data_IF_947925203272
#
_entry.id   IF_947925203272
#
_cell.length_a   1.000
_cell.length_b   1.000
_cell.length_c   1.000
_cell.angle_alpha   90.00
_cell.angle_beta   90.00
_cell.angle_gamma   90.00
#
_symmetry.space_group_name_H-M   'P 1'
#
loop_
_entity.id
_entity.type
_entity.pdbx_description
1 polymer ?
#
# COMPACT_ATOMS: atom_id res chain seq x y z
N UNK A 1 -16.92 -8.41 5.15
CA UNK A 1 -16.13 -8.81 6.22
C UNK A 1 -15.76 -7.30 6.31
N UNK A 2 -16.35 -6.53 7.69
CA UNK A 2 -15.70 -5.79 8.16
C UNK A 2 -14.31 -5.68 8.85
N UNK A 3 -13.09 -5.16 8.26
CA UNK A 3 -11.91 -5.33 8.60
C UNK A 3 -11.54 -4.67 10.42
N UNK A 4 -12.98 -4.20 10.58
CA UNK A 4 -13.07 -3.20 11.71
C UNK A 4 -13.75 -3.97 12.86
N UNK A 5 -13.22 -5.03 13.12
CA UNK A 5 -13.69 -5.66 14.09
C UNK A 5 -12.85 -5.92 15.89
N UNK A 6 -13.91 -5.91 16.42
CA UNK A 6 -13.42 -5.77 18.14
C UNK A 6 -11.87 -6.24 18.20
N UNK A 7 -11.48 -7.40 17.58
CA UNK A 7 -10.31 -8.10 17.69
C UNK A 7 -8.74 -7.20 16.94
N UNK A 8 -9.34 -6.64 15.82
CA UNK A 8 -8.97 -5.58 15.17
C UNK A 8 -8.14 -4.62 15.81
N UNK A 9 -9.50 -3.81 16.74
CA UNK A 9 -9.17 -2.84 17.85
C UNK A 9 -8.36 -2.91 18.54
N UNK A 10 -8.86 -4.04 19.42
CA UNK A 10 -7.70 -4.79 20.90
C UNK A 10 -6.27 -4.65 20.28
N UNK A 11 -6.24 -5.25 18.68
CA UNK A 11 -4.68 -5.48 18.56
C UNK A 11 -4.07 -4.02 18.04
N UNK A 12 -4.35 -2.90 17.70
CA UNK A 12 -3.88 -1.47 17.32
C UNK A 12 -3.89 -0.84 19.01
N UNK A 13 -3.95 -1.26 19.92
CA UNK A 13 -4.29 -0.79 21.10
C UNK A 13 -3.39 -1.24 21.73
N UNK A 14 -3.56 -3.01 22.24
CA UNK A 14 -2.51 -4.02 23.25
C UNK A 14 -1.55 -3.90 22.20
N UNK A 15 -0.91 -4.04 21.22
CA UNK A 15 0.45 -4.02 20.73
C UNK A 15 1.49 -3.15 20.84
N UNK A 16 0.63 -2.05 20.69
CA UNK A 16 1.22 -0.76 21.51
C UNK A 16 1.87 -0.61 22.89
N UNK A 17 1.16 -0.68 23.55
CA UNK A 17 1.57 -0.83 25.01
C UNK A 17 2.45 -1.87 25.38
N UNK A 18 2.20 -2.56 24.98
CA UNK A 18 2.73 -4.30 25.17
C UNK A 18 4.16 -3.96 24.50
N UNK A 19 4.42 -3.11 23.46
CA UNK A 19 5.94 -2.55 23.23
C UNK A 19 6.46 -1.58 24.08
N UNK A 20 6.30 -1.22 25.18
CA UNK A 20 6.91 -0.41 26.00
C UNK A 20 6.73 -1.28 26.86
N UNK A 21 6.70 -2.49 27.17
CA UNK A 21 7.45 -2.75 28.25
C UNK A 21 8.62 -3.77 27.64
N UNK A 22 8.59 -4.42 26.48
CA UNK A 22 9.49 -5.04 26.25
C UNK A 22 10.36 -4.47 25.97
N UNK A 23 12.13 -4.91 26.10
CA UNK A 23 13.37 -4.33 25.79
C UNK A 23 13.07 -4.68 24.19
N UNK A 24 14.52 -3.74 23.33
CA UNK A 24 14.19 -3.70 22.16
C UNK A 24 14.79 -5.22 21.35
N UNK A 25 15.75 -5.66 22.40
CA UNK A 25 16.07 -7.21 21.78
C UNK A 25 14.92 -8.01 21.48
N UNK A 26 13.61 -8.10 22.20
CA UNK A 26 12.75 -8.78 21.98
C UNK A 26 11.74 -8.22 21.19
N UNK A 27 11.52 -6.70 21.03
CA UNK A 27 10.54 -6.21 20.39
C UNK A 27 9.91 -6.25 18.72
N UNK A 28 11.03 -7.15 18.22
CA UNK A 28 10.81 -7.62 17.12
C UNK A 28 10.23 -9.14 16.68
N UNK A 29 10.30 -9.95 18.04
CA UNK A 29 9.25 -10.92 18.66
C UNK A 29 7.75 -10.47 18.74
N UNK A 30 7.93 -9.89 19.54
CA UNK A 30 6.30 -9.17 19.74
C UNK A 30 5.80 -8.66 18.64
N UNK A 31 6.59 -7.68 17.49
CA UNK A 31 5.99 -7.14 16.34
C UNK A 31 5.83 -8.56 15.10
N UNK A 32 6.45 -9.80 14.86
CA UNK A 32 6.09 -10.77 14.40
C UNK A 32 5.16 -11.55 15.21
N UNK A 33 4.81 -12.00 16.70
CA UNK A 33 3.80 -12.10 17.00
C UNK A 33 2.34 -11.65 16.75
N UNK A 34 2.53 -10.57 16.90
CA UNK A 34 1.15 -9.31 16.83
C UNK A 34 0.72 -9.62 15.39
N UNK A 35 1.62 -9.72 13.79
CA UNK A 35 1.19 -9.96 12.73
C UNK A 35 0.91 -11.34 12.91
N UNK A 36 1.24 -12.39 13.43
CA UNK A 36 0.68 -13.84 13.28
C UNK A 36 -0.66 -13.74 13.88
N UNK A 37 -0.99 -13.33 15.36
CA UNK A 37 -2.30 -13.54 15.88
C UNK A 37 -3.23 -12.32 14.86
N UNK A 38 -2.52 -11.59 14.07
CA UNK A 38 -3.26 -10.55 12.98
C UNK A 38 -4.19 -11.72 11.95
N UNK A 39 -2.88 -12.20 11.34
CA UNK A 39 -3.16 -13.41 10.40
C UNK A 39 -4.61 -14.30 10.69
N UNK A 40 -4.36 -14.65 12.01
CA UNK A 40 -5.20 -15.92 12.24
C UNK A 40 -6.60 -15.30 13.13
N UNK A 41 -6.53 -14.18 13.32
CA UNK A 41 -7.69 -13.61 14.27
C UNK A 41 -8.82 -12.88 13.61
N UNK A 42 -7.94 -12.10 12.23
CA UNK A 42 -8.50 -10.97 11.33
C UNK A 42 -8.87 -11.53 10.32
N UNK A 43 -7.84 -12.30 9.29
CA UNK A 43 -7.78 -12.32 7.57
C UNK A 43 -8.76 -13.71 8.42
N UNK A 44 -8.82 -14.57 8.79
CA UNK A 44 -9.02 -16.00 9.06
C UNK A 44 -9.50 -16.51 7.77
N UNK A 45 -9.02 -16.57 6.54
CA UNK A 45 -8.82 -16.84 5.17
C UNK A 45 -7.15 -17.73 5.06
N UNK A 46 -7.56 -18.96 4.79
CA UNK A 46 -6.75 -19.88 4.92
C UNK A 46 -5.42 -19.54 3.75
N UNK A 47 -6.29 -19.39 2.73
CA UNK A 47 -5.40 -18.78 1.46
C UNK A 47 -4.25 -17.86 1.39
N UNK A 48 -4.98 -16.68 2.16
CA UNK A 48 -4.37 -15.52 2.73
C UNK A 48 -2.87 -15.84 3.03
N UNK A 49 -3.44 -16.53 4.09
CA UNK A 49 -2.25 -16.61 5.11
C UNK A 49 -1.23 -17.09 4.82
N UNK A 50 -1.23 -18.77 4.29
CA UNK A 50 -0.12 -19.33 3.98
C UNK A 50 0.17 -18.52 2.67
N UNK A 51 -0.35 -17.88 1.51
CA UNK A 51 0.51 -16.91 0.40
C UNK A 51 1.35 -16.54 1.33
N UNK A 52 0.59 -15.42 1.77
CA UNK A 52 1.86 -14.46 2.86
C UNK A 52 2.70 -15.22 3.45
N UNK A 53 2.60 -16.44 3.87
CA UNK A 53 3.77 -16.44 4.94
C UNK A 53 5.13 -17.13 3.83
N UNK A 54 4.60 -17.51 2.76
CA UNK A 54 5.01 -18.55 1.46
C UNK A 54 5.98 -17.43 0.73
N UNK A 55 5.49 -16.37 0.67
CA UNK A 55 5.93 -15.21 -0.16
C UNK A 55 6.98 -14.53 0.66
N UNK A 56 6.90 -14.24 2.23
CA UNK A 56 7.21 -13.82 3.13
C UNK A 56 8.96 -14.30 3.56
N UNK A 57 8.73 -16.41 3.66
CA UNK A 57 9.87 -17.06 3.47
C UNK A 57 10.67 -17.04 1.63
N UNK A 58 10.24 -17.21 0.75
CA UNK A 58 10.56 -16.75 -0.33
C UNK A 58 11.15 -15.42 -0.70
N UNK A 59 10.58 -14.38 0.24
CA UNK A 59 11.69 -13.01 0.23
C UNK A 59 13.12 -12.97 0.77
N UNK A 60 12.59 -13.83 2.34
CA UNK A 60 13.88 -13.68 2.77
C UNK A 60 14.95 -14.72 2.06
N UNK A 61 14.88 -15.94 1.74
CA UNK A 61 15.76 -16.97 0.95
C UNK A 61 16.11 -15.66 -0.29
N UNK A 62 15.44 -15.21 -1.19
CA UNK A 62 15.49 -14.67 -2.51
C UNK A 62 16.61 -13.53 -1.67
N UNK A 63 16.25 -12.72 -1.13
CA UNK A 63 17.03 -11.73 -0.10
C UNK A 63 18.60 -12.51 0.28
N UNK A 64 18.63 -13.46 0.42
CA UNK A 64 20.18 -14.32 0.94
C UNK A 64 20.72 -14.25 -0.51
N UNK A 65 20.22 -14.81 -1.35
CA UNK A 65 21.11 -15.22 -2.68
C UNK A 65 21.34 -14.10 -3.40
N UNK A 66 20.45 -12.55 -3.26
CA UNK A 66 21.06 -11.55 -4.10
C UNK A 66 21.69 -11.26 -3.33
N UNK A 67 21.93 -11.32 -2.18
CA UNK A 67 23.29 -10.18 -1.00
C UNK A 67 24.51 -11.41 -1.62
N UNK A 68 24.74 -12.70 -2.45
CA UNK A 68 25.89 -13.38 -2.58
C UNK A 68 25.93 -13.17 -3.62
N UNK A 69 24.95 -13.03 -4.72
CA UNK A 69 24.84 -12.79 -6.15
C UNK A 69 24.54 -12.08 -6.44
N UNK A 70 24.86 -10.51 -6.99
CA UNK A 70 24.16 -9.35 -7.78
C UNK A 70 24.16 -9.26 -8.82
N UNK A 71 23.74 -10.01 -9.69
CA UNK A 71 23.00 -10.08 -11.20
C UNK A 71 22.04 -9.76 -11.54
N UNK A 72 21.15 -8.99 -12.70
CA UNK A 72 20.20 -8.84 -13.68
C UNK A 72 19.62 -9.93 -13.33
N UNK A 73 19.93 -11.52 -13.52
CA UNK A 73 19.42 -12.68 -13.71
C UNK A 73 18.78 -12.70 -12.60
N UNK A 74 20.11 -12.77 -11.52
CA UNK A 74 19.52 -13.39 -10.17
C UNK A 74 18.03 -12.59 -9.51
N UNK A 75 17.85 -10.73 -9.62
CA UNK A 75 16.76 -9.96 -9.88
C UNK A 75 15.54 -10.42 -9.92
N UNK A 76 15.95 -10.76 -11.84
CA UNK A 76 14.28 -11.14 -12.32
C UNK A 76 13.89 -12.31 -12.02
N UNK A 77 14.61 -13.60 -11.80
CA UNK A 77 14.71 -14.76 -10.88
C UNK A 77 13.82 -14.72 -9.76
N UNK A 78 14.19 -13.50 -9.26
CA UNK A 78 13.82 -13.75 -8.00
C UNK A 78 12.32 -12.54 -7.32
N UNK A 79 12.37 -11.91 -8.74
CA UNK A 79 10.96 -11.03 -9.05
C UNK A 79 9.58 -12.04 -9.56
N UNK A 80 10.21 -12.69 -10.47
CA UNK A 80 9.29 -13.91 -11.42
C UNK A 80 7.73 -13.99 -10.50
N UNK A 81 8.35 -14.56 -9.16
CA UNK A 81 7.66 -15.45 -8.20
C UNK A 81 6.40 -14.49 -7.58
N UNK A 82 6.55 -13.10 -6.93
CA UNK A 82 5.83 -12.51 -6.66
C UNK A 82 5.03 -11.35 -7.88
N UNK A 83 5.96 -11.12 -8.91
CA UNK A 83 4.79 -10.90 -9.97
C UNK A 83 4.01 -11.46 -10.47
N UNK A 84 4.17 -12.85 -10.86
CA UNK A 84 3.30 -13.86 -11.00
C UNK A 84 2.00 -14.19 -10.44
N UNK A 85 2.37 -14.18 -9.01
CA UNK A 85 1.19 -14.31 -8.07
C UNK A 85 0.26 -13.31 -8.01
N UNK A 86 1.09 -11.76 -8.07
CA UNK A 86 0.02 -10.96 -7.99
C UNK A 86 -1.04 -11.05 -9.45
N UNK A 87 -0.18 -11.43 -10.53
CA UNK A 87 -0.92 -11.01 -11.39
C UNK A 87 -2.16 -12.29 -11.96
N UNK A 88 -1.60 -13.45 -11.59
CA UNK A 88 -2.40 -14.98 -11.19
C UNK A 88 -3.55 -14.02 -10.21
N UNK A 89 -3.67 -14.66 -9.17
CA UNK A 89 -4.76 -13.98 -8.26
C UNK A 89 -5.60 -13.19 -8.61
N UNK A 90 -5.00 -11.83 -9.29
CA UNK A 90 -5.62 -10.51 -9.48
C UNK A 90 -6.57 -10.46 -10.50
N UNK A 91 -6.39 -11.62 -12.04
CA UNK A 91 -6.72 -12.17 -12.75
C UNK A 91 -7.58 -13.37 -13.34
N UNK A 92 -7.16 -14.35 -11.76
CA UNK A 92 -7.83 -15.28 -12.08
C UNK A 92 -9.60 -15.78 -11.70
N UNK A 93 -10.08 -14.43 -11.47
CA UNK A 93 -11.16 -14.50 -11.54
C UNK A 93 -12.13 -14.56 -12.63
N UNK A 94 -11.06 -14.59 -13.55
CA UNK A 94 -11.84 -14.18 -15.39
C UNK A 94 -12.36 -16.05 -15.92
N UNK A 95 -11.32 -17.07 -15.30
CA UNK A 95 -11.15 -18.07 -15.23
C UNK A 95 -12.33 -18.64 -14.35
N UNK A 96 -11.85 -18.47 -13.34
CA UNK A 96 -12.81 -19.26 -11.68
C UNK A 96 -12.88 -18.15 -10.64
N UNK A 97 -14.23 -18.11 -10.68
CA UNK A 97 -14.66 -17.41 -9.31
C UNK A 97 -14.83 -18.38 -8.26
N UNK A 98 -14.00 -19.44 -7.93
CA UNK A 98 -13.87 -19.65 -6.79
C UNK A 98 -12.22 -19.51 -6.50
N UNK A 99 -11.40 -18.79 -7.39
CA UNK A 99 -10.22 -18.31 -6.66
C UNK A 99 -10.22 -16.72 -6.10
N UNK A 100 -9.93 -17.28 -5.03
CA UNK A 100 -9.74 -16.26 -3.94
C UNK A 100 -9.01 -15.39 -4.12
N UNK A 101 -8.94 -14.23 -3.79
CA UNK A 101 -7.63 -13.35 -3.99
C UNK A 101 -7.01 -13.48 -2.86
N UNK A 102 -6.05 -13.13 -2.10
CA UNK A 102 -5.50 -13.32 -1.01
C UNK A 102 -5.80 -11.42 -0.25
N UNK A 103 -6.11 -11.60 0.62
CA UNK A 103 -6.01 -9.93 0.99
C UNK A 103 -4.67 -9.63 1.56
N UNK A 104 -4.59 -8.14 1.53
CA UNK A 104 -3.01 -7.50 1.35
C UNK A 104 -2.30 -7.55 -0.04
N UNK A 105 -2.96 -8.65 -0.91
CA UNK A 105 -1.66 -9.25 -2.08
C UNK A 105 -0.94 -7.90 -2.55
N UNK A 106 -1.62 -7.21 -2.77
CA UNK A 106 -1.02 -5.85 -3.76
C UNK A 106 0.55 -5.16 -3.19
N UNK A 107 -0.28 -4.93 -1.25
CA UNK A 107 0.44 -4.31 -0.39
C UNK A 107 2.21 -4.71 -0.44
N UNK A 108 1.39 -5.71 0.32
CA UNK A 108 3.28 -6.85 0.55
C UNK A 108 3.77 -7.01 -0.49
N UNK A 109 3.03 -7.48 -1.66
CA UNK A 109 4.33 -7.72 -3.01
C UNK A 109 4.70 -6.39 -3.33
N UNK A 110 4.30 -5.21 -3.30
CA UNK A 110 4.80 -4.03 -3.69
C UNK A 110 6.21 -4.07 -2.52
N UNK A 111 6.56 -4.56 -1.35
CA UNK A 111 7.32 -4.40 -0.04
C UNK A 111 8.37 -5.36 -0.82
N UNK A 112 7.61 -6.68 -0.99
CA UNK A 112 8.62 -7.81 -1.57
C UNK A 112 9.80 -7.18 -2.71
N UNK A 113 8.75 -6.40 -3.63
CA UNK A 113 9.34 -6.32 -5.04
C UNK A 113 10.62 -5.29 -4.37
N UNK A 114 10.40 -3.92 -3.82
CA UNK A 114 11.21 -3.11 -3.28
C UNK A 114 12.35 -3.59 -2.62
N UNK A 115 11.75 -4.39 -1.76
CA UNK A 115 13.35 -5.66 -0.52
C UNK A 115 14.03 -5.47 -1.60
N UNK A 116 13.37 -6.71 -2.75
CA UNK A 116 14.73 -7.24 -3.52
C UNK A 116 15.29 -6.35 -4.26
N UNK A 117 14.57 -5.29 -5.07
CA UNK A 117 15.41 -4.29 -5.87
C UNK A 117 16.20 -3.67 -4.95
N UNK A 118 16.02 -2.97 -3.96
CA UNK A 118 16.38 -2.39 -2.54
C UNK A 118 18.22 -3.02 -2.79
N UNK A 119 18.05 -4.54 -1.97
CA UNK A 119 19.32 -5.05 -2.01
C UNK A 119 20.11 -5.33 -3.44
N UNK A 120 19.31 -5.33 -4.31
CA UNK A 120 20.38 -5.44 -5.83
C UNK A 120 21.05 -4.10 -5.73
N UNK A 121 20.25 -2.48 -5.35
CA UNK A 121 21.11 -1.68 -5.74
C UNK A 121 21.90 -0.95 -4.70
N UNK A 122 22.09 -2.16 -3.42
CA UNK A 122 22.72 -2.00 -2.14
C UNK A 122 22.22 -0.90 -1.22
N UNK A 123 21.05 -0.86 -1.48
CA UNK A 123 20.50 0.51 -1.01
C UNK A 123 19.99 -0.20 1.07
N UNK A 124 19.40 -1.52 0.56
CA UNK A 124 19.50 -2.57 1.91
C UNK A 124 20.67 -3.46 2.07
N UNK A 125 20.93 -3.75 3.12
CA UNK A 125 21.61 -5.16 3.36
C UNK A 125 20.52 -6.11 3.95
N UNK A 126 20.33 -7.55 2.87
CA UNK A 126 20.00 -8.69 3.51
C UNK A 126 19.64 -8.90 5.05
N UNK A 127 18.48 -9.30 5.46
CA UNK A 127 17.83 -8.94 6.92
C UNK A 127 17.56 -10.73 7.17
N UNK A 128 17.69 -11.12 8.19
CA UNK A 128 17.54 -12.37 9.03
C UNK A 128 16.25 -12.35 8.99
N UNK A 129 15.57 -13.86 8.53
CA UNK A 129 14.01 -14.17 8.88
C UNK A 129 13.10 -13.65 9.49
N UNK A 130 13.70 -13.55 10.63
CA UNK A 130 12.68 -12.81 11.90
C UNK A 130 12.33 -11.00 11.22
N UNK A 131 13.81 -10.80 10.41
CA UNK A 131 12.79 -9.70 10.47
C UNK A 131 12.51 -9.16 8.77
N UNK A 132 12.54 -10.26 8.32
CA UNK A 132 11.96 -10.07 6.58
C UNK A 132 10.44 -10.33 6.94
N UNK A 133 9.92 -11.35 7.59
CA UNK A 133 8.38 -11.72 8.37
C UNK A 133 8.16 -10.52 8.92
N UNK A 134 8.67 -9.79 10.21
CA UNK A 134 7.87 -8.36 10.99
C UNK A 134 7.87 -7.62 9.73
N UNK A 135 8.27 -7.25 8.89
CA UNK A 135 8.26 -6.41 7.75
C UNK A 135 7.20 -6.82 7.02
N UNK A 136 7.29 -7.74 6.15
CA UNK A 136 6.57 -8.39 5.08
C UNK A 136 5.07 -8.15 5.73
N UNK A 137 5.03 -8.63 7.11
CA UNK A 137 3.93 -8.90 7.69
C UNK A 137 3.23 -8.17 8.32
N UNK A 138 3.93 -6.94 8.30
CA UNK A 138 3.65 -5.42 9.42
C UNK A 138 2.31 -5.44 8.65
N UNK A 139 1.78 -5.39 10.35
CA UNK A 139 -0.11 -5.75 10.05
C UNK A 139 -0.70 -4.38 10.25
N UNK A 140 0.03 -3.18 10.62
CA UNK A 140 -1.12 -2.20 10.28
C UNK A 140 -0.64 -1.54 9.04
N UNK A 141 -0.13 -2.16 8.10
CA UNK A 141 0.08 -1.85 6.67
C UNK A 141 -0.22 -3.01 5.86
N UNK A 142 -0.46 -4.23 6.59
CA UNK A 142 -1.07 -5.35 5.60
C UNK A 142 -2.14 -5.47 4.55
N UNK A 143 -2.85 -4.78 4.79
CA UNK A 143 -4.18 -5.09 3.85
C UNK A 143 -4.30 -3.47 3.46
N UNK A 144 -3.91 -2.46 3.49
CA UNK A 144 -3.70 -1.38 2.64
C UNK A 144 -2.93 -0.43 3.79
N UNK A 145 -3.21 1.09 3.04
CA UNK A 145 -2.13 2.11 4.42
C UNK A 145 -1.07 2.27 3.45
N UNK A 146 -0.03 3.13 3.66
CA UNK A 146 1.31 3.23 3.40
C UNK A 146 2.35 2.62 2.52
N UNK A 147 2.33 2.03 1.63
CA UNK A 147 3.46 1.13 1.55
C UNK A 147 5.21 1.83 2.47
N UNK A 148 4.92 1.00 2.97
CA UNK A 148 6.36 1.21 4.00
C UNK A 148 7.93 1.07 2.96
N UNK A 149 8.32 1.71 3.10
CA UNK A 149 9.70 1.21 2.50
C UNK A 149 10.83 0.67 3.66
N UNK A 150 11.23 -0.69 3.21
CA UNK A 150 12.54 -1.61 3.95
C UNK A 150 13.11 -1.06 4.18
N UNK A 151 13.82 0.11 3.49
CA UNK A 151 15.03 1.04 4.37
C UNK A 151 14.76 1.78 5.94
N UNK A 152 13.49 2.36 5.10
CA UNK A 152 13.05 2.56 6.85
C UNK A 152 12.49 2.07 7.65
N UNK A 153 11.74 0.89 7.46
CA UNK A 153 12.04 0.13 8.75
C UNK A 153 12.33 -0.99 8.96
N UNK A 154 13.89 -1.17 8.86
CA UNK A 154 14.62 -1.95 9.10
C UNK A 154 15.51 -0.67 10.02
N UNK A 155 15.70 0.10 9.50
CA UNK A 155 16.23 1.25 10.10
C UNK A 155 15.46 1.80 11.59
N UNK A 156 13.99 1.54 11.32
CA UNK A 156 13.24 1.80 13.09
C UNK A 156 13.29 0.53 13.74
N UNK A 157 13.13 -0.24 12.97
CA UNK A 157 13.45 -1.65 13.95
C UNK A 157 14.60 -2.15 14.88
N UNK A 158 15.81 -1.38 14.56
CA UNK A 158 16.82 -1.40 15.01
C UNK A 158 17.20 -0.60 16.10
N UNK A 159 16.58 0.96 16.11
CA UNK A 159 16.40 1.77 16.93
C UNK A 159 15.81 1.21 18.06
N UNK A 160 16.81 2.13 19.19
CA UNK A 160 16.15 1.26 20.66
C UNK A 160 14.76 2.01 21.02
N UNK A 161 13.84 1.38 21.22
CA UNK A 161 12.10 1.88 21.09
C UNK A 161 12.33 2.20 23.16
N UNK A 162 12.14 3.74 22.65
CA UNK A 162 12.00 5.13 23.86
C UNK A 162 9.87 5.33 23.61
N UNK A 163 9.76 5.00 24.55
CA UNK A 163 8.51 5.64 25.23
C UNK A 163 8.49 7.46 25.25
N UNK A 164 8.17 7.77 23.94
CA UNK A 164 7.63 9.43 23.79
C UNK A 164 6.53 9.90 23.53
N UNK A 165 5.95 10.31 25.05
CA UNK A 165 4.48 10.93 24.89
C UNK A 165 4.15 11.26 23.42
N UNK A 166 5.02 12.20 22.94
CA UNK A 166 3.75 13.04 22.23
C UNK A 166 4.17 12.19 20.78
N UNK A 167 4.55 10.86 20.75
CA UNK A 167 4.63 9.82 19.73
C UNK A 167 3.38 9.01 19.65
N UNK A 168 2.97 8.88 21.13
CA UNK A 168 1.77 8.35 21.73
C UNK A 168 0.86 9.07 21.28
N UNK A 169 0.63 10.10 22.02
CA UNK A 169 -0.42 11.20 21.47
C UNK A 169 -0.62 11.33 20.60
N UNK A 170 0.24 11.49 19.66
CA UNK A 170 -0.11 12.09 17.76
C UNK A 170 -0.32 10.71 17.01
N UNK A 171 -0.18 9.98 17.44
CA UNK A 171 -0.44 8.40 16.70
C UNK A 171 -1.76 7.88 17.40
N UNK A 172 -2.11 8.13 18.63
CA UNK A 172 -3.52 7.80 19.17
C UNK A 172 -4.31 8.74 18.63
N UNK A 173 -4.13 10.27 18.01
CA UNK A 173 -5.32 11.25 17.66
C UNK A 173 -5.46 10.61 16.65
N UNK A 174 -4.49 10.47 15.54
CA UNK A 174 -4.40 10.37 14.46
C UNK A 174 -5.55 9.06 13.73
N UNK A 175 -4.96 7.51 14.81
CA UNK A 175 -6.04 6.80 14.71
C UNK A 175 -7.37 7.04 15.21
N UNK A 176 -7.44 7.29 15.93
CA UNK A 176 -9.08 8.06 16.49
C UNK A 176 -9.33 9.08 15.10
N UNK A 177 -8.97 10.24 14.54
CA UNK A 177 -9.53 10.52 13.19
C UNK A 177 -9.49 9.59 12.19
N UNK A 178 -8.45 8.59 11.91
CA UNK A 178 -9.00 7.78 10.58
C UNK A 178 -10.35 6.96 11.12
N UNK A 179 -10.26 6.70 12.59
CA UNK A 179 -12.13 5.63 12.81
C UNK A 179 -13.01 6.55 12.66
N UNK A 180 -13.16 8.06 12.89
CA UNK A 180 -14.23 8.99 12.64
C UNK A 180 -14.21 8.80 11.08
N UNK A 181 -12.71 9.28 10.91
CA UNK A 181 -13.32 9.26 9.30
C UNK A 181 -13.91 8.03 8.14
N UNK A 182 -13.84 6.54 8.36
CA UNK A 182 -14.22 5.66 8.49
C UNK A 182 -16.17 5.24 8.82
N UNK A 183 -16.05 5.68 9.98
CA UNK A 183 -16.97 5.19 10.42
C UNK A 183 -18.17 6.17 10.56
N UNK A 184 -18.11 7.63 10.72
CA UNK A 184 -19.09 7.97 10.42
C UNK A 184 -19.40 9.22 9.20
N UNK A 185 -18.09 9.16 8.62
CA UNK A 185 -18.14 10.02 7.27
C UNK A 185 -18.22 9.06 5.93
N UNK A 186 -17.27 8.03 5.84
CA UNK A 186 -17.00 7.05 5.24
C UNK A 186 -17.91 6.31 4.84
N UNK A 187 -19.01 5.45 5.60
CA UNK A 187 -20.18 4.85 6.11
C UNK A 187 -21.29 5.15 5.52
N UNK A 188 -21.13 6.51 6.07
CA UNK A 188 -22.37 7.53 5.92
C UNK A 188 -22.31 7.80 3.91
N UNK A 189 -21.44 8.52 3.81
CA UNK A 189 -20.80 8.59 2.48
C UNK A 189 -21.51 7.35 0.99
N UNK A 190 -21.08 6.48 1.83
CA UNK A 190 -21.34 5.20 0.73
C UNK A 190 -22.81 4.88 0.76
N UNK A 191 -23.47 4.82 1.98
CA UNK A 191 -25.26 4.87 2.59
C UNK A 191 -25.66 5.40 1.18
N UNK A 192 -25.54 6.63 1.66
CA UNK A 192 -25.68 8.01 0.61
C UNK A 192 -25.56 7.64 -1.04
N UNK A 193 -24.30 7.42 -1.14
CA UNK A 193 -24.10 7.30 -2.52
C UNK A 193 -24.91 6.07 -3.14
N UNK A 194 -25.27 4.92 -2.33
CA UNK A 194 -25.77 3.68 -2.93
C UNK A 194 -27.63 4.09 -3.10
N UNK A 195 -28.20 5.22 -2.22
CA UNK A 195 -29.32 5.24 -2.71
C UNK A 195 -29.40 5.60 -3.47
N UNK A 196 -28.39 6.81 -4.09
CA UNK A 196 -28.57 7.45 -5.52
C UNK A 196 -27.85 6.28 -6.69
N UNK A 197 -27.74 5.59 -6.78
CA UNK A 197 -26.82 4.82 -7.78
C UNK A 197 -27.33 3.54 -7.70
N UNK A 198 -27.93 2.70 -7.16
CA UNK A 198 -28.68 1.23 -7.05
C UNK A 198 -30.15 1.35 -7.09
N UNK A 199 -30.93 2.84 -7.29
CA UNK A 199 -32.35 2.77 -7.31
C UNK A 199 -32.51 3.33 -8.63
N UNK A 200 -33.59 2.69 -9.31
CA UNK A 200 -33.81 3.23 -10.77
C UNK A 200 -34.73 4.14 -10.80
N UNK A 201 -35.23 4.82 -10.01
CA UNK A 201 -35.95 5.84 -10.04
C UNK A 201 -35.68 7.45 -9.61
N UNK A 202 -34.22 7.22 -9.50
CA UNK A 202 -32.92 8.25 -9.83
C UNK A 202 -32.16 8.02 -11.07
N UNK A 203 -32.70 8.92 -11.68
CA UNK A 203 -31.85 9.49 -12.65
C UNK A 203 -31.20 10.82 -13.30
N UNK A 204 -30.48 11.03 -14.34
CA UNK A 204 -29.90 12.61 -14.82
C UNK A 204 -28.73 12.51 -13.55
N UNK A 205 -29.54 13.91 -12.92
CA UNK A 205 -28.61 14.63 -11.86
C UNK A 205 -28.42 13.75 -10.93
N UNK A 206 -28.75 13.31 -10.40
CA UNK A 206 -28.94 11.84 -9.21
C UNK A 206 -28.12 11.04 -9.15
N UNK A 207 -27.63 10.57 -10.81
CA UNK A 207 -26.55 9.62 -10.94
C UNK A 207 -25.24 10.18 -10.65
N UNK A 208 -25.15 11.62 -11.46
CA UNK A 208 -24.23 12.73 -11.27
C UNK A 208 -24.08 12.91 -9.66
N UNK A 209 -24.33 13.32 -9.28
CA UNK A 209 -24.15 13.28 -7.52
C UNK A 209 -23.66 12.39 -7.52
N UNK A 210 -24.13 11.13 -7.44
CA UNK A 210 -23.77 9.22 -6.77
C UNK A 210 -22.16 9.67 -7.26
N UNK A 211 -21.70 9.98 -8.65
CA UNK A 211 -20.76 9.92 -8.96
C UNK A 211 -19.52 10.98 -8.15
N UNK A 212 -20.06 12.04 -7.95
CA UNK A 212 -19.22 13.07 -7.17
C UNK A 212 -19.13 12.29 -5.59
N UNK A 213 -19.91 11.75 -5.23
CA UNK A 213 -20.04 11.07 -3.71
C UNK A 213 -18.86 9.95 -3.49
N UNK A 214 -19.28 9.23 -4.84
CA UNK A 214 -18.04 8.22 -5.39
C UNK A 214 -16.73 9.00 -4.79
N UNK A 215 -16.64 9.43 -5.74
CA UNK A 215 -14.93 10.70 -5.42
C UNK A 215 -14.75 10.63 -4.28
N UNK A 216 -15.40 11.56 -3.61
CA UNK A 216 -15.25 11.55 -2.34
C UNK A 216 -15.35 10.52 -1.36
N UNK A 217 -15.90 9.17 -1.21
CA UNK A 217 -15.94 8.60 -0.33
C UNK A 217 -14.55 7.37 -0.64
N UNK A 218 -14.02 7.02 -2.01
CA UNK A 218 -12.83 6.57 -2.62
C UNK A 218 -11.89 7.33 -1.56
N UNK A 219 -11.82 8.87 -1.22
CA UNK A 219 -10.80 9.59 -0.96
C UNK A 219 -11.12 9.20 0.86
N UNK A 220 -12.11 9.59 1.50
CA UNK A 220 -12.30 9.36 2.64
C UNK A 220 -11.94 7.85 3.08
N UNK A 221 -12.23 7.09 2.55
CA UNK A 221 -12.50 5.69 2.69
C UNK A 221 -10.85 5.03 2.83
N UNK A 222 -10.32 5.52 1.70
CA UNK A 222 -8.95 5.32 1.93
C UNK A 222 -8.09 5.78 2.70
N UNK A 223 -8.06 7.12 2.80
CA UNK A 223 -7.00 7.94 3.97
C UNK A 223 -7.79 7.97 5.45
N UNK A 224 -8.72 7.42 5.81
CA UNK A 224 -9.36 6.77 7.04
C UNK A 224 -8.29 5.71 7.17
N UNK A 225 -8.14 4.59 6.44
CA UNK A 225 -7.46 3.45 6.40
C UNK A 225 -5.79 3.73 6.77
N UNK A 226 -5.50 5.10 6.08
CA UNK A 226 -3.82 5.60 6.16
C UNK A 226 -3.75 6.00 7.46
N UNK A 227 -4.67 6.95 8.09
CA UNK A 227 -4.25 7.47 9.39
C UNK A 227 -4.21 6.74 10.27
N UNK A 228 -5.06 5.51 10.06
CA UNK A 228 -5.47 4.14 11.13
C UNK A 228 -3.72 3.61 11.15
N UNK A 229 -3.51 3.17 10.07
CA UNK A 229 -2.32 2.90 10.04
C UNK A 229 -0.99 3.60 10.68
N UNK A 230 -0.88 4.72 9.89
CA UNK A 230 -0.27 5.78 10.46
C UNK A 230 0.01 5.93 11.94
N UNK A 231 -1.20 6.34 12.39
CA UNK A 231 -1.56 5.97 13.70
C UNK A 231 -0.64 5.06 14.61
N UNK A 232 -1.38 3.72 14.18
CA UNK A 232 -1.12 2.90 15.14
C UNK A 232 0.57 2.58 14.88
N UNK A 233 1.46 2.55 13.63
CA UNK A 233 2.35 2.47 13.52
C UNK A 233 3.20 3.42 14.18
N UNK A 234 2.67 4.67 14.25
CA UNK A 234 3.66 5.49 15.34
C UNK A 234 3.65 5.39 16.27
N UNK A 235 2.66 4.83 16.76
CA UNK A 235 2.75 4.48 18.70
C UNK A 235 3.47 3.05 18.60
N UNK A 236 3.38 2.36 17.69
CA UNK A 236 5.08 1.00 17.72
C UNK A 236 6.42 2.02 17.30
N UNK A 237 6.53 2.88 17.15
CA UNK A 237 7.72 3.90 17.16
C UNK A 237 8.00 3.69 15.20
N UNK A 238 7.26 3.35 14.67
CA UNK A 238 7.22 3.43 12.90
C UNK A 238 7.10 4.48 12.80
N UNK A 239 7.59 5.50 11.40
CA UNK A 239 6.96 6.74 10.96
C UNK A 239 6.71 6.13 9.79
N UNK A 240 5.57 6.64 9.24
CA UNK A 240 4.77 6.24 7.84
C UNK A 240 4.71 7.33 7.17
N UNK A 241 5.07 7.73 5.80
CA UNK A 241 4.25 9.18 4.98
C UNK A 241 2.74 8.67 5.06
N UNK A 242 2.91 10.28 4.84
CA UNK A 242 1.27 9.65 4.33
C UNK A 242 0.78 9.72 3.42
N UNK A 243 -0.53 9.11 3.13
CA UNK A 243 -0.89 8.95 1.27
C UNK A 243 -1.36 9.76 1.02
N UNK A 244 -2.30 10.87 1.88
CA UNK A 244 -2.93 12.23 1.15
C UNK A 244 -2.73 13.74 1.71
N UNK A 245 -2.49 14.61 1.33
CA UNK A 245 -2.68 15.62 1.23
C UNK A 245 -3.74 16.78 0.41
N UNK A 246 -4.89 16.79 0.97
CA UNK A 246 -5.67 17.35 0.40
C UNK A 246 -5.97 17.24 -0.95
N UNK A 247 -5.99 15.92 -1.97
CA UNK A 247 -5.72 15.78 -3.38
C UNK A 247 -6.83 16.50 -4.36
N UNK A 248 -8.05 16.92 -3.56
CA UNK A 248 -8.64 17.32 -4.03
C UNK A 248 -9.22 19.25 -4.40
N UNK A 249 -7.92 19.61 -3.87
CA UNK A 249 -7.34 21.23 -3.79
C UNK A 249 -5.79 21.38 -4.95
N UNK A 250 -5.65 20.28 -5.76
CA UNK A 250 -4.95 20.39 -6.42
C UNK A 250 -4.94 21.77 -7.46
N UNK A 251 -4.24 22.10 -7.89
CA UNK A 251 -4.27 23.01 -8.89
C UNK A 251 -3.60 22.69 -10.51
N UNK A 252 -3.06 21.37 -10.44
CA UNK A 252 -2.65 20.79 -11.80
C UNK A 252 -2.82 19.18 -11.44
N UNK A 253 -2.98 18.33 -12.94
CA UNK A 253 -2.59 16.92 -12.69
C UNK A 253 -1.52 16.51 -12.01
N UNK A 254 -0.34 17.14 -12.59
CA UNK A 254 0.76 16.28 -11.49
C UNK A 254 0.56 17.43 -10.10
N UNK A 255 -0.18 17.89 -9.58
CA UNK A 255 0.03 18.24 -8.38
C UNK A 255 -0.58 17.34 -7.29
N UNK A 256 -1.91 16.84 -7.79
CA UNK A 256 -2.76 16.05 -7.84
C UNK A 256 -2.28 14.65 -7.55
N UNK A 257 -1.69 14.13 -8.44
CA UNK A 257 -0.47 12.67 -8.36
C UNK A 257 0.38 12.73 -7.30
N UNK A 258 0.81 14.34 -7.04
CA UNK A 258 1.92 14.61 -5.47
C UNK A 258 0.63 14.67 -4.97
N UNK A 259 -0.57 14.68 -4.33
CA UNK A 259 -1.24 14.72 -3.34
C UNK A 259 -2.05 13.40 -3.37
N UNK A 260 -1.95 12.38 -4.17
CA UNK A 260 -2.84 10.95 -4.19
C UNK A 260 -2.23 9.96 -3.88
N UNK A 261 -2.62 9.14 -3.19
CA UNK A 261 -1.81 7.77 -3.09
C UNK A 261 -0.39 8.10 -3.01
N UNK A 262 -0.06 8.94 -2.55
CA UNK A 262 1.51 9.70 -2.29
C UNK A 262 2.68 7.94 -2.08
N UNK A 263 2.43 7.22 -1.29
CA UNK A 263 3.27 6.43 -1.04
C UNK A 263 3.36 5.07 -2.72
N UNK A 264 2.17 5.09 -3.16
CA UNK A 264 2.04 4.11 -4.84
C UNK A 264 2.53 4.93 -5.69
N UNK A 265 2.35 6.17 -5.84
CA UNK A 265 3.05 7.18 -6.82
C UNK A 265 4.44 7.45 -6.83
N UNK A 266 5.48 7.15 -5.51
CA UNK A 266 6.73 7.46 -5.16
C UNK A 266 7.15 5.72 -5.46
N UNK A 267 6.66 5.01 -5.28
CA UNK A 267 6.81 3.79 -5.38
C UNK A 267 7.50 3.15 -7.08
N UNK A 268 5.85 3.98 -8.01
CA UNK A 268 6.10 3.05 -9.22
C UNK A 268 7.33 4.52 -9.95
N UNK A 269 7.09 5.35 -9.35
CA UNK A 269 8.69 6.42 -9.94
C UNK A 269 9.89 5.67 -9.57
N UNK A 270 9.95 5.28 -8.15
CA UNK A 270 11.64 4.41 -7.64
C UNK A 270 11.74 3.19 -8.61
N UNK A 271 10.86 2.26 -8.83
CA UNK A 271 10.58 0.50 -9.41
C UNK A 271 10.39 0.93 -10.75
N UNK A 272 9.71 1.86 -11.07
CA UNK A 272 9.14 1.78 -12.61
C UNK A 272 9.94 2.95 -13.42
N UNK A 273 9.85 4.38 -13.20
CA UNK A 273 9.96 5.33 -13.86
C UNK A 273 11.54 5.42 -14.04
N UNK A 274 11.81 5.73 -12.67
CA UNK A 274 13.43 5.94 -12.58
C UNK A 274 14.41 4.56 -13.53
N UNK A 275 13.92 3.40 -13.33
CA UNK A 275 14.47 2.29 -13.93
C UNK A 275 14.03 2.55 -15.92
N UNK A 276 13.06 2.63 -15.90
CA UNK A 276 12.80 3.06 -17.38
C UNK A 276 14.16 4.07 -18.25
N UNK A 277 14.78 4.90 -17.07
CA UNK A 277 15.29 6.21 -17.57
C UNK A 277 15.01 7.49 -17.52
N UNK A 278 13.34 7.42 -16.61
CA UNK A 278 12.94 8.65 -16.07
C UNK A 278 13.21 9.65 -17.42
N UNK A 279 13.43 11.16 -17.00
CA UNK A 279 13.14 12.06 -17.70
C UNK A 279 14.62 12.12 -18.59
N UNK A 280 16.05 11.82 -18.51
CA UNK A 280 17.30 11.72 -18.73
C UNK A 280 17.01 11.38 -20.21
N UNK A 281 16.32 10.68 -20.87
CA UNK A 281 16.56 10.19 -22.47
C UNK A 281 15.77 11.33 -23.41
N UNK A 282 15.55 12.49 -23.01
CA UNK A 282 14.67 13.38 -23.85
C UNK A 282 13.49 13.15 -23.49
N UNK A 283 12.32 14.00 -24.16
CA UNK A 283 11.10 14.29 -24.33
C UNK A 283 10.49 13.26 -24.48
N UNK A 284 10.80 12.75 -25.07
CA UNK A 284 9.64 11.39 -26.14
C UNK A 284 9.88 10.13 -25.43
N UNK A 285 10.84 9.96 -24.94
CA UNK A 285 11.50 8.55 -23.62
C UNK A 285 10.83 8.91 -22.35
N UNK A 286 10.35 10.09 -22.13
CA UNK A 286 9.66 10.98 -20.74
C UNK A 286 8.44 10.36 -21.08
N UNK A 287 7.72 11.41 -22.34
CA UNK A 287 5.91 10.89 -22.26
C UNK A 287 5.42 9.32 -22.51
N UNK A 288 6.90 8.09 -22.92
CA UNK A 288 6.77 6.96 -22.94
C UNK A 288 6.67 6.31 -21.52
N UNK A 289 7.34 6.58 -20.71
CA UNK A 289 7.71 6.58 -19.34
C UNK A 289 6.45 6.25 -18.63
N UNK A 290 6.20 7.85 -18.88
CA UNK A 290 4.78 8.11 -17.85
C UNK A 290 3.76 7.28 -18.41
N UNK A 291 3.50 7.27 -19.33
CA UNK A 291 2.09 6.08 -19.85
C UNK A 291 2.48 4.72 -19.30
N UNK A 292 3.60 4.50 -19.43
CA UNK A 292 3.99 2.81 -18.88
C UNK A 292 3.54 2.64 -17.53
N UNK A 293 3.95 3.75 -17.06
CA UNK A 293 3.42 4.05 -15.21
C UNK A 293 2.05 3.84 -15.27
N UNK A 294 1.37 4.63 -15.54
CA UNK A 294 -0.31 4.91 -15.62
C UNK A 294 -0.84 3.41 -15.80
N UNK A 295 -0.37 2.79 -17.42
CA UNK A 295 -0.79 1.87 -17.56
C UNK A 295 -0.19 0.43 -16.75
N UNK A 296 0.46 0.51 -15.53
CA UNK A 296 0.85 -0.51 -15.08
C UNK A 296 0.07 -0.14 -13.57
N UNK A 297 -0.25 1.36 -13.61
CA UNK A 297 -1.47 1.51 -12.32
C UNK A 297 -2.35 1.47 -12.92
N UNK A 298 -2.97 1.38 -13.37
CA UNK A 298 -4.63 0.90 -14.45
C UNK A 298 -4.68 -1.05 -14.14
N UNK A 299 -3.56 -1.46 -14.68
CA UNK A 299 -3.58 -2.67 -14.47
C UNK A 299 -3.44 -3.53 -13.07
N UNK A 300 -2.67 -2.91 -12.37
CA UNK A 300 -2.55 -2.72 -10.52
C UNK A 300 -3.84 -2.38 -10.09
N UNK A 301 -4.73 -1.59 -10.73
CA UNK A 301 -6.08 -1.10 -9.56
C UNK A 301 -7.12 -2.20 -10.13
N UNK A 302 -7.19 -2.87 -11.48
CA UNK A 302 -8.10 -3.57 -11.67
C UNK A 302 -8.31 -4.48 -12.84
N UNK A 303 -8.77 -5.63 -13.06
CA UNK A 303 -8.86 -6.70 -13.93
C UNK A 303 -9.53 -6.03 -15.21
N UNK A 304 -10.66 -5.32 -14.89
CA UNK A 304 -11.24 -4.79 -16.48
C UNK A 304 -10.89 -3.66 -17.14
N UNK A 305 -11.30 -3.80 -19.09
CA UNK A 305 -10.25 -2.74 -19.59
C UNK A 305 -10.70 -1.23 -18.78
N UNK A 306 -11.84 -1.23 -18.11
CA UNK A 306 -12.18 0.68 -17.64
C UNK A 306 -10.69 1.22 -16.78
N UNK A 307 -10.11 -0.01 -16.18
CA UNK A 307 -8.97 0.44 -15.20
C UNK A 307 -7.47 0.68 -16.34
N UNK A 308 -7.64 -0.03 -17.78
CA UNK A 308 -6.65 0.17 -19.02
C UNK A 308 -6.92 1.76 -18.82
N UNK A 309 -8.17 2.06 -19.51
CA UNK A 309 -8.46 3.12 -20.27
C UNK A 309 -8.49 4.28 -19.22
N UNK A 310 -8.77 3.98 -17.82
CA UNK A 310 -8.69 4.91 -17.05
C UNK A 310 -6.74 5.31 -16.23
N UNK A 311 -6.02 4.29 -16.76
CA UNK A 311 -4.87 4.33 -16.66
C UNK A 311 -3.96 5.31 -17.64
N UNK A 312 -4.25 5.30 -18.85
CA UNK A 312 -3.84 5.70 -20.49
C UNK A 312 -4.25 6.93 -20.32
N UNK A 313 -5.77 7.41 -19.53
CA UNK A 313 -6.33 8.50 -19.87
C UNK A 313 -5.07 9.52 -18.84
N UNK A 314 -5.02 9.25 -17.32
CA UNK A 314 -4.63 9.94 -16.50
C UNK A 314 -3.08 10.45 -17.32
N UNK A 315 -2.38 9.06 -17.95
CA UNK A 315 -0.53 9.64 -18.54
C UNK A 315 -0.86 10.25 -19.37
N UNK A 316 -2.02 10.29 -20.55
CA UNK A 316 -2.31 11.40 -21.32
C UNK A 316 -2.42 12.79 -20.84
N UNK A 317 -2.76 13.00 -19.88
CA UNK A 317 -3.77 14.26 -19.00
C UNK A 317 -2.52 14.84 -18.77
N UNK A 318 -1.35 14.17 -18.36
CA UNK A 318 -0.09 14.69 -17.22
C UNK A 318 0.68 14.95 -18.41
N UNK A 319 0.41 14.51 -19.60
CA UNK A 319 2.06 14.39 -20.93
C UNK A 319 1.41 16.06 -21.32
N UNK A 320 0.35 15.95 -21.47
CA UNK A 320 -0.54 17.37 -22.20
C UNK A 320 -0.34 18.52 -21.37
N UNK A 321 -0.75 18.39 -19.81
CA UNK A 321 -0.12 19.11 -18.93
C UNK A 321 1.00 19.96 -19.08
N UNK A 322 2.24 18.86 -19.00
CA UNK A 322 3.59 18.85 -19.18
C UNK A 322 3.98 19.67 -20.74
N UNK A 323 3.27 19.40 -21.45
CA UNK A 323 3.58 20.12 -23.20
C UNK A 323 3.16 21.36 -22.91
N UNK A 324 2.02 21.44 -22.25
CA UNK A 324 1.22 23.23 -22.36
C UNK A 324 2.47 24.05 -21.37
N UNK A 325 2.80 23.12 -20.56
CA UNK A 325 3.31 24.16 -19.90
C UNK A 325 4.82 24.50 -19.85
N UNK A 326 5.50 24.04 -20.97
CA UNK A 326 6.67 23.80 -22.04
C UNK A 326 6.57 24.96 -22.97
N UNK A 327 5.43 25.53 -23.64
CA UNK A 327 5.20 26.07 -24.71
C UNK A 327 5.25 27.64 -23.95
#
# INVERSE_FOLDING_TARGET
>A
MSVFSLEYFGMLFVTPFLSWIFNNKTRKYLILLANVLFMFLILKNTVSIVYALILAGYTWLSGMILSNNKNKTTLFISLIFPVLGLVFFKYAGYFSKNIIMPLGLSFYTFKVISYLVDIYNKKVKAQGIVNVYAYILFFPCFLAGPIHRSKDFFVELKKPFRFKYQDQKNGFILMMLGFFEKLVIGDELFRVMNIFSSNDVFTGIYKFFALVLYAFYIYVDFDSYSNIAIGASRMLGFHLNRNFHTPYLAVSIQDFWNRWHISLSTWLKDYIYIPLGGNRKGIFRKYINVLVVFLVSGLWHGSTLMFVIWGIGHGLINIIEDAIHRL
#
